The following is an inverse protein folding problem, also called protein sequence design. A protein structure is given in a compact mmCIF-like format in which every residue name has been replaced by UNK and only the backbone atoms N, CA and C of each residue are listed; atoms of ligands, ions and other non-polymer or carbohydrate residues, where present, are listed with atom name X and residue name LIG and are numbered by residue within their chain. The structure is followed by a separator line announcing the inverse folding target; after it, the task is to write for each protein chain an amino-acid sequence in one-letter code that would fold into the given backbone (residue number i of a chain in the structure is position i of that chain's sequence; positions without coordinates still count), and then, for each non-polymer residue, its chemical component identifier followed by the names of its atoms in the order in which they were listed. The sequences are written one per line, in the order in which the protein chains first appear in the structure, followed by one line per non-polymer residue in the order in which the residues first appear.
data_IF_347466341091
#
_entry.id   IF_347466341091
#
_cell.length_a   1.000
_cell.length_b   1.000
_cell.length_c   1.000
_cell.angle_alpha   90.00
_cell.angle_beta   90.00
_cell.angle_gamma   90.00
#
_symmetry.space_group_name_H-M   'P 1'
#
loop_
_entity.id
_entity.type
_entity.pdbx_description
1 polymer ?
#
# COMPACT_ATOMS: atom_id res chain seq x y z
N UNK A 1 20.43 9.93 -14.63
CA UNK A 1 19.82 8.82 -14.00
C UNK A 1 20.36 9.06 -12.41
N UNK A 2 19.82 9.33 -11.40
CA UNK A 2 19.91 10.55 -10.37
C UNK A 2 20.42 8.69 -9.47
N UNK A 3 21.02 9.07 -8.00
CA UNK A 3 21.49 8.57 -6.68
C UNK A 3 20.23 7.66 -6.29
N UNK A 4 19.15 8.15 -6.54
CA UNK A 4 17.62 7.75 -5.88
C UNK A 4 16.90 6.55 -6.48
N UNK A 5 17.11 6.20 -7.31
CA UNK A 5 17.03 4.99 -8.20
C UNK A 5 18.13 3.83 -7.51
N UNK A 6 19.46 4.47 -7.73
CA UNK A 6 20.76 3.45 -7.52
C UNK A 6 20.62 2.75 -5.26
N UNK A 7 20.37 3.37 -4.67
CA UNK A 7 20.53 2.93 -3.77
C UNK A 7 18.96 1.80 -3.54
N UNK A 8 17.91 2.09 -4.11
CA UNK A 8 16.35 1.43 -4.18
C UNK A 8 16.95 -0.03 -5.03
N UNK A 9 17.42 0.46 -6.26
CA UNK A 9 17.73 -1.08 -7.64
C UNK A 9 18.95 -1.92 -7.02
N UNK A 10 19.52 -0.97 -6.13
CA UNK A 10 21.12 -2.25 -5.57
C UNK A 10 20.17 -3.34 -3.87
N UNK A 11 19.31 -2.52 -3.51
CA UNK A 11 18.29 -3.33 -2.29
C UNK A 11 17.74 -4.11 -3.19
N UNK A 12 17.06 -4.01 -4.21
CA UNK A 12 16.17 -4.99 -4.95
C UNK A 12 16.90 -6.19 -5.43
N UNK A 13 18.38 -5.97 -6.10
CA UNK A 13 19.45 -6.53 -6.62
C UNK A 13 19.84 -7.89 -5.62
N UNK A 14 20.14 -6.86 -4.54
CA UNK A 14 20.61 -7.39 -3.53
C UNK A 14 19.95 -8.66 -2.92
N UNK A 15 18.57 -8.40 -2.55
CA UNK A 15 17.14 -9.23 -2.34
C UNK A 15 17.27 -10.43 -3.51
N UNK A 16 17.11 -9.94 -4.68
CA UNK A 16 17.04 -11.02 -5.82
C UNK A 16 17.99 -12.16 -5.45
N UNK A 17 19.33 -11.60 -5.41
CA UNK A 17 21.00 -12.71 -5.56
C UNK A 17 20.65 -13.26 -4.36
N UNK A 18 20.58 -12.85 -2.92
CA UNK A 18 20.15 -13.37 -1.53
C UNK A 18 18.84 -14.44 -1.77
N UNK A 19 17.97 -14.62 -2.54
CA UNK A 19 16.97 -15.45 -3.09
C UNK A 19 17.60 -16.45 -4.50
N UNK A 20 18.31 -16.14 -4.99
CA UNK A 20 18.47 -17.02 -6.01
C UNK A 20 20.09 -17.92 -5.12
N UNK A 21 20.94 -17.56 -4.05
CA UNK A 21 21.49 -17.99 -3.48
C UNK A 21 20.87 -19.07 -2.82
N UNK A 22 19.78 -18.69 -2.19
CA UNK A 22 18.89 -19.86 -1.19
C UNK A 22 17.83 -20.27 -2.09
N UNK A 23 18.18 -20.64 -3.39
CA UNK A 23 17.91 -21.59 -4.16
C UNK A 23 16.28 -21.37 -5.12
N UNK A 24 15.73 -20.55 -4.65
CA UNK A 24 14.54 -19.78 -5.78
C UNK A 24 14.74 -19.10 -6.95
N UNK A 25 13.90 -19.78 -7.91
CA UNK A 25 13.99 -19.37 -9.09
C UNK A 25 13.55 -17.70 -9.16
N UNK A 26 13.83 -16.52 -9.51
CA UNK A 26 13.93 -15.36 -9.48
C UNK A 26 13.37 -14.82 -11.31
N UNK A 27 11.92 -14.20 -11.50
CA UNK A 27 11.47 -13.52 -12.54
C UNK A 27 11.32 -12.17 -12.41
N UNK A 28 12.23 -11.53 -13.34
CA UNK A 28 12.19 -9.73 -12.82
C UNK A 28 11.19 -9.21 -14.41
N UNK A 29 11.37 -8.16 -13.95
CA UNK A 29 10.19 -6.94 -14.49
C UNK A 29 8.81 -7.41 -14.89
N UNK A 30 7.78 -8.38 -14.18
CA UNK A 30 6.54 -8.71 -13.98
C UNK A 30 6.00 -7.81 -13.94
N UNK A 31 4.31 -7.63 -14.93
CA UNK A 31 3.41 -7.04 -14.69
C UNK A 31 4.06 -5.86 -15.67
N UNK A 32 4.99 -5.98 -15.87
CA UNK A 32 5.61 -4.27 -17.34
C UNK A 32 6.25 -3.54 -16.02
N UNK A 33 6.56 -3.67 -14.99
CA UNK A 33 7.27 -2.91 -13.92
C UNK A 33 8.91 -3.53 -13.77
N UNK A 34 9.49 -2.64 -13.82
CA UNK A 34 11.22 -3.36 -13.86
C UNK A 34 11.27 -3.68 -12.48
N UNK A 35 11.06 -3.31 -11.57
CA UNK A 35 11.30 -3.46 -10.34
C UNK A 35 10.48 -4.60 -9.55
N UNK A 36 9.40 -4.58 -10.37
CA UNK A 36 8.55 -5.91 -9.70
C UNK A 36 9.45 -7.38 -10.04
N UNK A 37 9.16 -8.28 -9.30
CA UNK A 37 9.78 -9.92 -9.32
C UNK A 37 8.95 -10.82 -8.29
N UNK A 38 8.80 -11.80 -9.01
CA UNK A 38 8.60 -13.17 -8.65
C UNK A 38 9.75 -13.98 -8.20
N UNK A 39 10.02 -14.39 -6.85
CA UNK A 39 11.22 -16.04 -6.59
C UNK A 39 10.17 -17.10 -6.24
N UNK A 40 10.41 -17.65 -6.62
CA UNK A 40 9.63 -19.20 -6.29
C UNK A 40 10.06 -20.00 -6.49
N UNK A 41 10.62 -21.15 -4.81
CA UNK A 41 10.72 -22.31 -4.70
C UNK A 41 9.73 -23.24 -4.94
N UNK A 42 9.72 -24.24 -5.86
CA UNK A 42 8.48 -24.91 -5.80
C UNK A 42 8.93 -26.82 -5.43
N UNK A 43 8.22 -27.48 -4.95
CA UNK A 43 8.51 -28.67 -4.30
C UNK A 43 7.07 -29.13 -4.06
N UNK A 44 6.24 -29.02 -4.98
CA UNK A 44 4.73 -29.41 -5.30
C UNK A 44 4.14 -28.72 -4.48
N UNK A 45 2.69 -29.47 -4.05
CA UNK A 45 1.69 -29.11 -2.49
C UNK A 45 1.04 -27.67 -3.08
N UNK A 46 0.65 -27.41 -2.26
CA UNK A 46 -0.19 -26.19 -2.13
C UNK A 46 0.91 -24.71 -2.66
N UNK A 47 0.64 -23.84 -3.19
CA UNK A 47 1.26 -22.14 -3.43
C UNK A 47 0.83 -21.37 -2.54
N UNK A 48 1.77 -21.45 -1.38
CA UNK A 48 1.88 -19.77 -0.75
C UNK A 48 2.77 -18.86 -1.06
N UNK A 49 1.80 -17.78 -1.29
CA UNK A 49 2.07 -16.66 -1.57
C UNK A 49 2.86 -15.38 -0.49
N UNK A 50 3.87 -14.89 -0.69
CA UNK A 50 4.48 -13.71 0.25
C UNK A 50 5.05 -12.70 -0.05
N UNK A 51 4.03 -11.29 0.42
CA UNK A 51 4.20 -10.07 0.12
C UNK A 51 5.85 -9.54 0.47
N UNK A 52 5.97 -8.50 -0.48
CA UNK A 52 7.18 -7.98 0.01
C UNK A 52 7.35 -6.48 -0.64
N UNK A 53 7.14 -5.78 -0.08
CA UNK A 53 7.57 -4.10 -0.36
C UNK A 53 8.91 -3.16 0.15
N UNK A 54 9.09 -2.47 -0.77
CA UNK A 54 10.43 -1.74 -0.58
C UNK A 54 10.85 -0.46 -1.31
N UNK A 55 9.37 0.32 -1.96
CA UNK A 55 8.77 1.39 -1.49
C UNK A 55 9.05 2.47 -0.27
N UNK A 56 9.80 3.92 -1.03
CA UNK A 56 10.26 4.91 0.18
C UNK A 56 9.35 5.97 -0.02
N UNK A 57 9.05 6.77 0.94
CA UNK A 57 8.27 8.31 0.99
C UNK A 57 9.40 9.40 0.84
N UNK A 58 9.39 10.27 0.38
CA UNK A 58 9.88 11.50 -0.24
C UNK A 58 9.69 12.44 0.84
N UNK A 59 10.78 13.06 0.97
CA UNK A 59 10.72 14.19 1.69
C UNK A 59 11.17 14.31 3.60
N UNK A 60 11.14 12.53 3.99
CA UNK A 60 11.28 12.20 4.82
C UNK A 60 12.90 11.41 5.52
N UNK A 61 13.94 12.15 4.85
CA UNK A 61 14.99 11.75 4.92
C UNK A 61 15.73 12.00 6.63
N UNK A 62 15.97 11.26 7.22
CA UNK A 62 16.49 10.76 8.76
C UNK A 62 17.47 9.94 9.21
N UNK A 63 18.61 10.38 10.07
CA UNK A 63 19.24 9.74 10.95
C UNK A 63 18.74 8.67 11.86
N UNK A 64 19.12 7.60 11.90
CA UNK A 64 18.91 6.45 13.52
C UNK A 64 19.02 7.31 14.70
N UNK A 65 18.50 8.42 14.92
CA UNK A 65 18.30 9.21 16.26
C UNK A 65 17.48 9.52 16.78
N UNK A 66 16.63 9.87 18.24
CA UNK A 66 15.60 10.15 18.66
C UNK A 66 15.14 11.61 18.46
N UNK A 67 15.87 12.35 17.77
CA UNK A 67 15.51 13.39 17.17
C UNK A 67 16.32 13.78 15.92
N UNK A 68 14.99 15.09 15.45
CA UNK A 68 15.22 14.98 13.90
C UNK A 68 16.01 15.36 13.80
N UNK A 69 16.74 15.09 12.56
CA UNK A 69 17.80 15.07 11.96
C UNK A 69 18.27 13.96 10.80
N UNK A 70 18.09 15.05 9.83
CA UNK A 70 17.94 14.63 7.91
C UNK A 70 19.79 14.07 7.44
N UNK A 71 19.96 13.23 7.04
CA UNK A 71 20.73 13.23 6.65
C UNK A 71 21.22 13.75 5.03
N UNK A 72 20.21 14.21 4.65
CA UNK A 72 20.73 14.90 3.12
C UNK A 72 20.37 14.50 2.05
N UNK A 73 19.35 12.84 2.13
CA UNK A 73 18.80 12.20 1.55
C UNK A 73 17.31 13.32 1.04
N UNK A 74 16.53 12.24 -0.21
CA UNK A 74 15.25 13.41 -0.33
C UNK A 74 14.04 12.49 0.01
N UNK A 75 14.53 11.01 0.44
CA UNK A 75 13.42 9.83 0.70
C UNK A 75 13.52 9.01 1.93
N UNK A 76 12.98 8.57 2.76
CA UNK A 76 13.01 7.93 3.59
C UNK A 76 11.80 6.85 4.09
N UNK A 77 11.89 5.51 4.33
CA UNK A 77 10.84 4.37 4.69
C UNK A 77 10.51 4.92 5.85
N UNK A 78 9.73 5.34 6.14
CA UNK A 78 8.64 6.13 7.03
C UNK A 78 7.27 5.34 6.94
N UNK A 79 6.98 4.59 6.37
CA UNK A 79 6.15 3.25 6.34
C UNK A 79 6.73 1.82 6.26
N UNK A 80 8.44 2.31 6.73
CA UNK A 80 9.26 0.87 6.73
C UNK A 80 9.11 -0.69 5.77
N UNK A 81 8.89 -0.19 4.78
CA UNK A 81 8.79 -1.02 3.69
C UNK A 81 10.16 -1.93 3.74
N UNK A 82 11.23 -1.13 3.91
CA UNK A 82 12.76 -1.47 4.11
C UNK A 82 12.60 -3.13 4.99
N UNK A 83 12.00 -2.79 6.14
CA UNK A 83 11.88 -4.17 6.98
C UNK A 83 10.67 -4.68 6.36
N UNK A 84 9.86 -4.68 5.78
CA UNK A 84 8.54 -5.53 5.24
C UNK A 84 9.44 -6.15 3.91
N UNK A 85 10.27 -5.62 3.32
CA UNK A 85 11.22 -6.70 2.21
C UNK A 85 11.51 -7.33 3.28
N UNK A 86 12.70 -7.37 3.64
CA UNK A 86 13.29 -7.64 4.88
C UNK A 86 12.98 -9.30 5.18
N UNK A 87 11.79 -9.20 5.87
CA UNK A 87 11.39 -9.82 7.13
C UNK A 87 10.38 -11.03 5.94
N UNK A 88 9.92 -10.17 5.06
CA UNK A 88 9.02 -11.57 4.09
C UNK A 88 10.07 -12.34 3.43
N UNK A 89 11.47 -11.82 3.02
CA UNK A 89 12.41 -12.47 2.66
C UNK A 89 13.03 -13.78 3.48
N UNK A 90 13.64 -13.38 4.88
CA UNK A 90 13.89 -14.51 5.58
C UNK A 90 12.49 -15.46 5.58
N UNK A 91 11.24 -15.29 5.96
CA UNK A 91 10.39 -16.28 6.07
C UNK A 91 10.65 -17.29 5.18
N UNK A 92 10.38 -16.66 3.68
CA UNK A 92 10.83 -17.28 2.50
C UNK A 92 11.80 -18.58 2.53
N UNK A 93 12.43 -17.78 2.75
CA UNK A 93 14.29 -18.13 2.81
C UNK A 93 13.89 -19.33 3.71
N UNK A 94 13.60 -19.34 5.55
CA UNK A 94 13.19 -20.26 6.10
C UNK A 94 12.10 -21.63 6.07
N UNK A 95 11.04 -20.75 5.41
CA UNK A 95 9.97 -21.96 5.02
C UNK A 95 10.97 -22.72 4.05
N UNK A 96 11.55 -22.63 2.69
CA UNK A 96 12.18 -23.46 1.94
C UNK A 96 12.92 -24.18 2.89
N UNK A 97 14.09 -23.90 3.46
CA UNK A 97 14.60 -24.80 4.33
C UNK A 97 13.56 -25.65 5.21
N UNK A 98 12.49 -25.14 5.98
CA UNK A 98 11.95 -26.39 6.62
C UNK A 98 11.09 -27.50 5.38
N UNK A 99 10.64 -26.79 4.27
CA UNK A 99 9.99 -28.02 3.10
C UNK A 99 11.47 -28.84 2.68
N UNK A 100 12.32 -28.33 2.57
CA UNK A 100 13.67 -29.29 2.39
C UNK A 100 13.89 -30.57 3.53
N UNK A 101 14.06 -29.91 4.38
CA UNK A 101 14.44 -30.81 6.07
C UNK A 101 13.17 -31.88 6.48
N UNK A 102 12.25 -32.01 6.08
CA UNK A 102 10.71 -32.00 6.70
C UNK A 102 10.22 -32.87 5.03
N UNK A 103 10.92 -32.63 4.06
CA UNK A 103 10.26 -33.00 2.68
C UNK A 103 8.88 -33.31 2.66
N UNK A 104 8.16 -32.07 3.18
CA UNK A 104 6.96 -31.38 2.92
C UNK A 104 6.59 -30.41 1.83
N UNK A 105 5.72 -31.65 0.89
CA UNK A 105 5.57 -30.89 -0.88
C UNK A 105 4.93 -29.43 -0.41
N UNK A 106 5.73 -28.40 -0.86
CA UNK A 106 4.60 -26.73 -1.08
C UNK A 106 5.57 -26.27 -1.89
N UNK A 107 4.99 -25.59 -2.06
CA UNK A 107 5.55 -24.08 -2.97
C UNK A 107 5.52 -23.01 -2.82
N UNK A 108 6.62 -22.33 -2.65
CA UNK A 108 6.95 -20.44 -1.79
C UNK A 108 7.06 -19.37 -3.11
N UNK A 109 6.53 -18.81 -3.33
CA UNK A 109 6.42 -17.45 -4.06
C UNK A 109 6.26 -16.20 -3.53
N UNK A 110 7.74 -15.81 -3.25
CA UNK A 110 7.53 -14.38 -2.82
C UNK A 110 7.46 -13.02 -4.12
N UNK A 111 6.93 -12.45 -3.65
CA UNK A 111 6.39 -11.23 -4.40
C UNK A 111 7.03 -9.72 -4.27
N UNK A 112 8.08 -9.38 -5.24
CA UNK A 112 8.26 -8.24 -4.66
C UNK A 112 7.70 -7.24 -5.11
N UNK A 113 6.76 -6.44 -4.70
CA UNK A 113 5.68 -5.48 -4.89
C UNK A 113 5.96 -3.71 -4.67
N UNK A 114 6.55 -3.14 -5.68
CA UNK A 114 6.97 -1.50 -5.58
C UNK A 114 5.86 -1.16 -5.50
N UNK A 115 5.76 0.68 -5.10
CA UNK A 115 5.20 1.67 -5.39
C UNK A 115 3.67 1.40 -4.80
N UNK A 116 3.93 0.62 -3.53
CA UNK A 116 2.41 0.87 -2.68
C UNK A 116 1.89 1.79 -2.40
N UNK A 117 3.27 3.26 -2.09
CA UNK A 117 2.78 4.51 -1.83
C UNK A 117 2.51 5.04 -3.06
N UNK A 118 1.12 4.95 -3.80
CA UNK A 118 0.67 5.77 -4.88
C UNK A 118 0.53 5.43 -6.11
N UNK A 119 1.65 4.06 -6.74
CA UNK A 119 1.43 3.78 -8.14
C UNK A 119 1.17 2.42 -8.48
N UNK A 120 0.41 1.63 -7.25
CA UNK A 120 -0.54 0.79 -6.88
C UNK A 120 0.05 -0.64 -8.10
N UNK A 121 1.53 -0.91 -7.65
CA UNK A 121 1.77 -2.07 -7.95
C UNK A 121 1.18 -3.43 -8.02
N UNK A 122 0.84 -3.94 -7.05
CA UNK A 122 0.33 -5.37 -6.56
C UNK A 122 -1.03 -5.16 -7.51
N UNK A 123 -2.01 -3.83 -7.88
CA UNK A 123 -3.06 -3.77 -9.03
C UNK A 123 -2.63 -4.26 -10.30
N UNK A 124 -1.33 -3.86 -10.59
CA UNK A 124 -1.05 -4.29 -11.89
C UNK A 124 -0.80 -6.20 -11.80
N UNK A 125 0.01 -6.53 -11.02
CA UNK A 125 0.48 -7.76 -10.44
C UNK A 125 -0.70 -8.74 -10.76
N UNK A 126 -1.93 -8.56 -9.51
CA UNK A 126 -3.00 -9.10 -9.32
C UNK A 126 -4.33 -9.14 -11.00
N UNK A 127 -3.87 -7.67 -11.76
CA UNK A 127 -4.70 -7.84 -12.68
C UNK A 127 -4.12 -9.03 -14.12
N UNK A 128 -2.88 -8.84 -13.84
CA UNK A 128 -2.46 -9.62 -15.01
C UNK A 128 -1.73 -11.08 -14.65
N UNK A 129 -2.63 -11.83 -13.33
CA UNK A 129 -2.84 -12.86 -13.02
C UNK A 129 -1.69 -13.85 -12.56
N UNK A 130 -0.59 -12.88 -12.05
CA UNK A 130 0.19 -13.51 -11.16
C UNK A 130 0.07 -13.96 -9.74
N UNK A 131 -1.19 -14.09 -9.28
CA UNK A 131 -2.00 -15.07 -8.31
C UNK A 131 -2.79 -15.48 -8.37
N UNK A 132 -3.27 -15.73 -9.97
CA UNK A 132 -4.07 -16.85 -10.07
C UNK A 132 -4.19 -18.65 -10.26
N UNK A 133 -2.69 -18.90 -9.82
CA UNK A 133 -2.55 -20.09 -9.39
C UNK A 133 -2.22 -20.29 -7.30
N UNK A 134 -2.30 -19.56 -7.10
CA UNK A 134 -1.90 -18.92 -5.67
C UNK A 134 -2.83 -19.48 -4.78
N UNK A 135 -2.51 -20.50 -3.60
CA UNK A 135 -3.06 -20.80 -2.58
C UNK A 135 -4.09 -19.68 -1.50
N UNK A 136 -3.18 -19.06 -1.30
CA UNK A 136 -3.29 -18.18 -0.05
C UNK A 136 -1.57 -17.68 -0.01
N UNK A 137 -2.41 -15.99 -0.01
CA UNK A 137 -1.22 -14.69 0.40
C UNK A 137 -0.97 -14.49 1.70
N UNK A 138 0.08 -14.51 2.19
CA UNK A 138 0.50 -13.95 3.44
C UNK A 138 1.53 -12.74 3.49
N UNK A 139 0.99 -11.48 4.42
CA UNK A 139 1.91 -10.19 4.55
C UNK A 139 2.35 -10.07 5.69
N UNK A 140 3.12 -9.22 5.94
CA UNK A 140 3.07 -8.41 6.89
C UNK A 140 3.66 -6.79 6.94
N UNK A 141 3.19 -5.75 7.92
CA UNK A 141 3.39 -4.47 7.66
C UNK A 141 3.80 -4.42 9.13
N UNK A 142 5.27 -2.95 9.10
CA UNK A 142 5.68 -2.45 9.87
C UNK A 142 4.74 -1.46 10.59
N UNK A 143 4.47 -1.57 11.99
CA UNK A 143 3.30 -0.84 12.72
C UNK A 143 4.36 0.04 14.54
N UNK A 144 3.73 0.43 15.06
CA UNK A 144 3.76 1.02 16.54
C UNK A 144 3.42 -0.52 17.30
N UNK A 145 3.01 -1.81 17.04
CA UNK A 145 2.00 -2.63 18.01
C UNK A 145 1.90 -3.77 16.98
N UNK A 146 1.57 -4.97 17.80
CA UNK A 146 1.82 -6.24 17.15
C UNK A 146 0.29 -7.04 17.42
N UNK A 147 -0.41 -6.85 15.83
CA UNK A 147 -1.93 -7.57 15.97
C UNK A 147 -1.59 -8.46 14.26
N UNK A 148 -2.40 -9.53 14.66
CA UNK A 148 -2.93 -10.00 13.50
C UNK A 148 -4.16 -8.75 12.69
N UNK A 149 -3.57 -9.37 11.13
CA UNK A 149 -4.58 -8.77 10.40
C UNK A 149 -6.11 -9.10 10.20
N UNK A 150 -7.20 -8.29 11.06
CA UNK A 150 -8.44 -8.72 10.53
C UNK A 150 -9.22 -7.22 10.28
N UNK A 151 -8.98 -7.16 9.13
CA UNK A 151 -9.85 -5.82 9.01
C UNK A 151 -9.50 -5.79 7.22
N UNK A 152 -10.96 -4.90 6.94
CA UNK A 152 -11.03 -4.10 6.14
C UNK A 152 -10.40 -2.79 5.75
N UNK A 153 -10.64 -2.36 4.11
CA UNK A 153 -10.03 -0.34 4.17
C UNK A 153 -10.59 -0.43 3.24
N UNK A 154 -10.49 1.41 2.99
CA UNK A 154 -11.48 1.95 1.90
C UNK A 154 -10.72 1.05 0.62
N UNK A 155 -11.29 1.38 -0.93
CA UNK A 155 -10.77 1.38 -2.17
C UNK A 155 -10.84 2.58 -2.07
N UNK A 156 -10.01 2.78 -3.40
CA UNK A 156 -10.12 4.44 -3.60
C UNK A 156 -9.45 3.91 -4.85
N UNK A 157 -10.38 5.17 -5.88
CA UNK A 157 -10.11 5.60 -7.43
C UNK A 157 -9.54 7.13 -7.78
N UNK A 158 -8.39 7.70 -8.08
CA UNK A 158 -8.37 9.13 -8.11
C UNK A 158 -7.93 9.07 -9.80
N UNK A 159 -8.09 10.55 -10.57
CA UNK A 159 -7.78 10.93 -11.30
C UNK A 159 -7.42 11.99 -11.71
N UNK A 160 -6.70 12.45 -12.67
CA UNK A 160 -6.52 13.85 -12.97
C UNK A 160 -7.53 14.36 -13.79
N UNK A 161 -8.05 15.51 -13.74
CA UNK A 161 -9.01 16.35 -14.67
C UNK A 161 -8.44 17.33 -15.06
N UNK A 162 -8.00 17.42 -16.50
CA UNK A 162 -7.53 18.22 -17.04
C UNK A 162 -8.63 18.74 -18.50
N UNK A 163 -8.72 20.41 -18.05
CA UNK A 163 -9.78 21.53 -18.65
C UNK A 163 -8.28 22.01 -19.49
N UNK A 164 -8.84 22.00 -21.06
CA UNK A 164 -8.66 22.91 -22.01
C UNK A 164 -9.76 24.15 -22.40
N UNK A 165 -9.25 25.43 -22.12
CA UNK A 165 -10.11 26.50 -22.80
C UNK A 165 -9.46 27.29 -23.59
N UNK A 166 -9.61 28.48 -24.21
CA UNK A 166 -8.85 29.48 -24.77
C UNK A 166 -8.38 30.74 -24.18
N UNK A 167 -6.67 30.70 -24.75
CA UNK A 167 -6.69 32.57 -23.67
C UNK A 167 -6.97 33.23 -24.12
N UNK A 168 -6.58 34.60 -23.90
CA UNK A 168 -7.76 36.18 -24.13
C UNK A 168 -6.50 37.04 -23.44
N UNK A 169 -6.79 38.65 -23.50
CA UNK A 169 -6.20 39.28 -22.45
C UNK A 169 -7.60 39.48 -21.63
N UNK A 170 -7.03 39.18 -20.77
CA UNK A 170 -8.49 39.35 -19.14
C UNK A 170 -9.26 40.45 -19.71
N UNK A 171 -8.85 41.78 -19.65
CA UNK A 171 -9.27 43.00 -19.00
C UNK A 171 -9.53 43.57 -20.53
N UNK A 172 -8.90 43.21 -21.66
CA UNK A 172 -9.07 44.12 -23.19
C UNK A 172 -9.80 43.21 -23.97
N UNK A 173 -10.11 41.71 -23.72
CA UNK A 173 -10.44 40.88 -24.53
C UNK A 173 -11.80 39.72 -24.31
N UNK A 174 -11.97 39.64 -22.90
CA UNK A 174 -12.58 38.46 -22.14
C UNK A 174 -13.21 37.93 -23.21
N UNK A 175 -14.53 38.85 -23.95
CA UNK A 175 -15.52 37.83 -24.51
C UNK A 175 -14.59 36.97 -25.15
N UNK A 176 -13.74 36.97 -25.68
CA UNK A 176 -12.78 35.66 -26.47
C UNK A 176 -11.95 34.66 -26.00
N UNK A 177 -11.94 35.08 -24.46
CA UNK A 177 -11.33 34.04 -23.82
C UNK A 177 -12.86 33.04 -23.08
N UNK A 178 -11.61 31.09 -23.18
CA UNK A 178 -12.57 30.57 -22.39
C UNK A 178 -11.35 30.21 -21.20
N UNK A 179 -12.11 30.56 -19.96
CA UNK A 179 -11.26 30.15 -18.86
C UNK A 179 -11.08 28.60 -18.63
N UNK A 180 -10.07 27.84 -18.65
CA UNK A 180 -9.95 26.37 -18.39
C UNK A 180 -10.18 26.25 -16.67
N UNK A 181 -9.87 27.43 -15.69
CA UNK A 181 -9.56 27.64 -14.53
C UNK A 181 -11.00 27.50 -14.55
N UNK A 182 -11.91 28.10 -14.47
CA UNK A 182 -13.42 28.53 -14.38
C UNK A 182 -14.19 26.94 -14.45
N UNK A 183 -13.54 25.95 -15.41
CA UNK A 183 -14.38 24.98 -15.64
C UNK A 183 -13.22 23.84 -14.64
N UNK A 184 -12.69 24.14 -13.60
CA UNK A 184 -12.07 23.78 -12.58
C UNK A 184 -12.54 23.94 -11.19
N UNK A 185 -12.76 25.12 -11.03
CA UNK A 185 -13.81 25.71 -9.91
C UNK A 185 -15.17 25.18 -9.82
N UNK A 186 -15.70 25.44 -11.40
CA UNK A 186 -17.45 24.46 -11.74
C UNK A 186 -17.31 23.01 -11.25
N UNK A 187 -16.42 22.64 -11.41
CA UNK A 187 -16.21 20.95 -11.39
C UNK A 187 -16.27 21.17 -9.79
N UNK A 188 -15.04 21.80 -8.91
CA UNK A 188 -15.13 21.42 -7.24
C UNK A 188 -16.02 22.03 -6.82
N UNK A 189 -17.22 22.87 -7.24
CA UNK A 189 -18.06 23.28 -6.35
C UNK A 189 -19.40 22.42 -6.92
N UNK A 190 -19.49 22.22 -7.90
CA UNK A 190 -20.36 20.76 -8.28
C UNK A 190 -20.22 19.63 -7.07
N UNK A 191 -18.82 18.99 -7.50
CA UNK A 191 -18.25 17.73 -6.46
C UNK A 191 -18.58 18.39 -4.66
N UNK A 192 -18.55 19.48 -4.61
CA UNK A 192 -18.75 20.08 -2.99
C UNK A 192 -20.22 19.97 -2.35
N UNK A 193 -21.01 20.32 -3.78
CA UNK A 193 -22.55 19.74 -3.62
C UNK A 193 -22.65 18.47 -3.57
N UNK A 194 -22.31 17.79 -4.51
CA UNK A 194 -22.37 16.05 -4.55
C UNK A 194 -21.73 15.66 -2.77
N UNK A 195 -21.38 15.92 -2.35
CA UNK A 195 -20.54 15.69 -0.40
C UNK A 195 -21.75 15.38 0.08
N UNK A 196 -23.08 16.26 -0.09
CA UNK A 196 -24.44 16.29 0.71
C UNK A 196 -25.09 15.21 0.63
N UNK A 197 -24.71 14.58 -0.22
CA UNK A 197 -25.43 13.28 -1.51
C UNK A 197 -25.05 12.02 -1.35
N UNK A 198 -23.86 11.94 -0.51
CA UNK A 198 -22.99 10.68 -0.47
C UNK A 198 -23.01 9.53 0.58
N UNK A 199 -22.46 8.73 0.69
CA UNK A 199 -22.36 7.44 1.84
C UNK A 199 -21.64 8.57 3.37
N UNK A 200 -21.32 8.12 4.39
CA UNK A 200 -20.63 8.58 5.50
C UNK A 200 -19.40 8.46 5.49
N UNK A 201 -18.90 7.35 4.66
CA UNK A 201 -18.56 6.20 4.66
C UNK A 201 -17.13 6.75 3.90
N UNK A 202 -17.95 7.66 3.07
CA UNK A 202 -17.01 8.06 1.55
C UNK A 202 -16.44 9.28 1.61
N UNK A 203 -15.80 9.35 1.21
CA UNK A 203 -14.68 10.51 1.23
C UNK A 203 -14.10 11.54 -0.07
N UNK A 204 -14.19 11.94 -0.79
CA UNK A 204 -13.53 12.89 -1.74
C UNK A 204 -12.52 13.76 -1.84
N UNK A 205 -11.16 13.95 -1.92
CA UNK A 205 -10.46 14.62 -1.67
C UNK A 205 -9.72 15.21 -3.39
N UNK A 206 -9.60 16.79 -3.34
CA UNK A 206 -8.49 17.18 -4.52
C UNK A 206 -7.71 18.37 -4.09
N UNK A 207 -6.56 18.48 -5.09
CA UNK A 207 -5.92 19.88 -4.86
C UNK A 207 -6.04 20.21 -6.52
N UNK A 208 -5.97 21.56 -6.88
CA UNK A 208 -5.56 21.73 -7.93
C UNK A 208 -4.14 21.62 -8.00
N UNK A 209 -3.62 21.08 -9.28
CA UNK A 209 -1.82 21.04 -9.63
C UNK A 209 -1.88 21.98 -10.44
N UNK A 210 -2.68 22.68 -10.84
CA UNK A 210 -2.18 23.32 -12.53
C UNK A 210 -3.67 24.73 -12.68
N UNK A 211 -3.17 25.99 -12.37
CA UNK A 211 -4.42 27.08 -12.60
C UNK A 211 -4.41 28.24 -13.56
N UNK A 212 -3.28 28.03 -13.90
CA UNK A 212 -2.79 29.34 -15.04
C UNK A 212 -1.36 30.26 -14.62
N UNK A 213 -1.07 31.10 -14.77
CA UNK A 213 0.54 31.87 -14.63
C UNK A 213 0.33 33.19 -13.90
N UNK A 214 -0.91 33.46 -15.24
CA UNK A 214 -0.79 35.49 -14.48
C UNK A 214 -2.42 35.36 -14.54
N UNK A 215 -2.56 36.44 -14.10
CA UNK A 215 -4.15 37.17 -13.71
C UNK A 215 -4.57 37.93 -15.13
N UNK A 216 -3.85 38.83 -15.75
CA UNK A 216 -4.21 39.11 -16.83
C UNK A 216 -4.11 38.21 -17.93
N UNK A 217 -4.03 37.22 -18.31
CA UNK A 217 -4.32 36.22 -19.43
C UNK A 217 -4.96 35.36 -18.86
N UNK A 218 -6.48 35.15 -19.71
CA UNK A 218 -7.15 33.61 -19.68
C UNK A 218 -6.28 32.30 -19.18
N UNK A 219 -6.85 31.52 -18.40
CA UNK A 219 -6.37 30.39 -18.03
C UNK A 219 -6.51 29.49 -19.38
N UNK A 220 -5.61 29.29 -20.57
CA UNK A 220 -5.83 27.89 -21.26
C UNK A 220 -5.78 26.45 -21.17
N UNK A 221 -5.35 26.35 -20.07
CA UNK A 221 -5.11 24.94 -19.20
C UNK A 221 -5.46 25.13 -17.97
N UNK A 222 -6.27 24.21 -17.08
CA UNK A 222 -5.70 24.01 -15.60
C UNK A 222 -5.93 22.88 -15.29
N UNK A 223 -5.62 21.99 -14.55
CA UNK A 223 -5.51 20.69 -14.01
C UNK A 223 -5.93 20.90 -12.29
N UNK A 224 -7.38 19.35 -12.31
CA UNK A 224 -7.09 19.25 -10.89
C UNK A 224 -7.32 17.65 -10.48
N UNK A 225 -6.80 17.82 -9.05
CA UNK A 225 -6.45 16.01 -8.94
C UNK A 225 -7.09 14.91 -7.85
N UNK A 226 -7.87 14.68 -8.17
CA UNK A 226 -9.16 14.01 -7.19
C UNK A 226 -8.78 12.13 -6.57
N UNK A 227 -9.02 12.09 -5.71
CA UNK A 227 -9.29 11.32 -4.52
C UNK A 227 -10.76 10.53 -4.40
N UNK A 228 -11.16 9.44 -4.80
CA UNK A 228 -12.50 8.82 -4.41
C UNK A 228 -12.36 7.65 -3.42
N UNK A 229 -12.89 7.53 -2.72
CA UNK A 229 -12.39 6.72 -1.48
C UNK A 229 -13.98 5.98 -1.24
N UNK A 230 -13.70 4.64 -0.68
CA UNK A 230 -15.15 4.19 -0.16
C UNK A 230 -15.46 2.46 0.65
N UNK A 231 -15.24 2.11 1.54
CA UNK A 231 -15.27 0.75 1.77
C UNK A 231 -15.92 -0.41 0.91
N UNK A 232 -16.96 -0.36 -0.14
CA UNK A 232 -17.20 -0.72 -0.90
C UNK A 232 -16.94 -0.61 -2.45
N UNK A 233 -16.48 -1.48 -3.04
CA UNK A 233 -15.71 -1.08 -4.69
C UNK A 233 -16.94 -0.25 -5.45
N UNK A 234 -17.90 -1.27 -5.50
CA UNK A 234 -19.23 -0.76 -6.71
C UNK A 234 -19.58 0.99 -6.04
N UNK A 235 -19.47 0.85 -4.60
CA UNK A 235 -19.70 2.78 -3.95
C UNK A 235 -18.58 3.65 -4.93
N UNK A 236 -17.08 2.73 -4.57
CA UNK A 236 -15.93 3.62 -5.41
C UNK A 236 -16.57 4.12 -6.73
N UNK A 237 -16.93 2.89 -7.26
CA UNK A 237 -17.48 3.26 -8.55
C UNK A 237 -18.18 4.47 -8.87
N UNK A 238 -19.40 3.56 -8.30
CA UNK A 238 -20.74 5.20 -8.23
C UNK A 238 -20.03 6.38 -8.32
N UNK A 239 -19.68 6.66 -7.02
CA UNK A 239 -18.89 7.73 -6.86
C UNK A 239 -18.22 8.56 -7.84
N UNK A 240 -17.26 7.95 -8.03
CA UNK A 240 -15.82 8.21 -9.36
C UNK A 240 -16.85 8.66 -10.34
N UNK A 241 -17.63 7.66 -11.17
CA UNK A 241 -18.95 8.34 -12.08
C UNK A 241 -19.66 9.46 -12.29
N UNK A 242 -19.97 10.07 -10.41
CA UNK A 242 -20.46 11.39 -10.27
C UNK A 242 -19.67 12.48 -10.81
N UNK A 243 -18.36 12.28 -10.16
CA UNK A 243 -17.57 12.72 -9.98
C UNK A 243 -16.98 13.31 -11.13
N UNK A 244 -17.00 12.25 -12.68
CA UNK A 244 -17.06 12.44 -13.79
C UNK A 244 -17.93 13.18 -14.52
N UNK A 245 -19.42 12.81 -14.08
CA UNK A 245 -20.74 13.49 -14.64
C UNK A 245 -20.33 15.28 -14.17
N UNK A 246 -19.84 15.30 -12.92
CA UNK A 246 -19.55 16.83 -12.29
C UNK A 246 -18.52 17.50 -13.27
N UNK A 247 -17.38 16.55 -13.41
CA UNK A 247 -16.37 17.39 -14.76
C UNK A 247 -16.57 17.80 -16.01
N UNK A 248 -17.97 16.61 -17.08
CA UNK A 248 -18.48 16.88 -18.20
C UNK A 248 -19.53 18.32 -17.88
N UNK A 249 -20.38 18.01 -17.25
CA UNK A 249 -21.14 18.85 -16.35
C UNK A 249 -20.62 20.83 -16.38
N UNK A 250 -19.41 20.72 -15.94
CA UNK A 250 -18.58 21.89 -15.83
C UNK A 250 -17.71 22.24 -17.25
N UNK A 251 -17.54 21.54 -17.72
CA UNK A 251 -16.64 21.71 -19.55
C UNK A 251 -17.80 22.05 -20.00
N UNK A 252 -18.86 21.78 -20.51
CA UNK A 252 -20.27 22.07 -20.97
C UNK A 252 -20.26 23.45 -20.57
N UNK A 253 -20.73 23.69 -19.15
CA UNK A 253 -21.25 25.20 -18.88
C UNK A 253 -20.23 26.50 -19.03
N UNK A 254 -18.99 25.74 -19.08
CA UNK A 254 -17.69 26.66 -19.22
C UNK A 254 -17.03 27.15 -20.55
N UNK A 255 -17.71 26.13 -21.51
CA UNK A 255 -18.00 25.77 -22.96
C UNK A 255 -15.84 25.86 -22.98
N UNK A 256 -15.42 25.05 -22.29
CA UNK A 256 -14.23 24.45 -22.46
C UNK A 256 -14.08 22.62 -22.60
N UNK A 257 -12.93 21.89 -22.99
CA UNK A 257 -12.70 20.67 -23.24
C UNK A 257 -12.08 19.67 -21.82
N UNK A 258 -12.70 19.01 -21.61
CA UNK A 258 -11.93 18.35 -20.04
C UNK A 258 -11.76 16.85 -20.55
N UNK A 259 -10.79 16.27 -20.51
CA UNK A 259 -10.39 14.63 -20.26
C UNK A 259 -9.43 14.91 -18.79
N UNK A 260 -9.94 13.16 -18.74
CA UNK A 260 -9.44 13.01 -17.52
C UNK A 260 -8.42 11.63 -17.80
N UNK A 261 -7.82 11.50 -16.63
CA UNK A 261 -6.44 10.31 -16.38
C UNK A 261 -6.64 10.06 -15.35
N UNK A 262 -6.68 8.59 -15.09
CA UNK A 262 -7.19 7.57 -14.01
C UNK A 262 -5.39 7.52 -13.43
N UNK A 263 -5.09 8.09 -12.45
CA UNK A 263 -3.71 7.58 -11.90
C UNK A 263 -3.80 6.55 -10.71
N UNK A 264 -4.39 6.25 -10.23
CA UNK A 264 -4.46 5.32 -9.07
C UNK A 264 -5.88 4.17 -8.97
N UNK A 265 -5.79 3.11 -8.37
CA UNK A 265 -6.85 3.02 -7.87
C UNK A 265 -6.96 1.18 -7.69
N UNK A 266 -7.04 1.09 -6.12
CA UNK A 266 -7.11 -0.45 -5.11
C UNK A 266 -8.83 -0.89 -4.92
N UNK A 267 -8.99 -2.08 -4.96
CA UNK A 267 -10.14 -2.44 -4.39
C UNK A 267 -9.92 -2.05 -2.75
N UNK A 268 -11.19 -2.10 -1.82
CA UNK A 268 -11.17 -2.33 -0.44
C UNK A 268 -10.46 -3.36 0.08
N UNK A 269 -9.56 -3.87 0.84
CA UNK A 269 -8.92 -4.94 1.62
C UNK A 269 -10.14 -6.14 1.97
N UNK A 270 -10.53 -7.12 1.65
CA UNK A 270 -11.00 -8.07 2.11
C UNK A 270 -10.91 -8.73 3.36
N UNK A 271 -10.96 -8.57 4.34
CA UNK A 271 -10.64 -9.82 5.30
C UNK A 271 -10.64 -10.95 5.66
N UNK A 272 -10.18 -11.81 6.19
CA UNK A 272 -9.65 -13.70 5.84
C UNK A 272 -10.17 -13.79 7.34
N UNK A 273 -11.12 -14.09 7.93
CA UNK A 273 -11.06 -14.43 9.68
C UNK A 273 -10.27 -15.57 9.79
N UNK A 274 -10.51 -16.62 8.73
CA UNK A 274 -9.40 -18.02 9.22
C UNK A 274 -8.43 -17.77 9.31
N UNK A 275 -7.96 -17.20 8.45
CA UNK A 275 -6.28 -16.90 8.09
C UNK A 275 -5.85 -15.75 9.69
N UNK A 276 -6.56 -14.95 9.79
CA UNK A 276 -6.09 -14.11 10.96
C UNK A 276 -6.14 -14.67 12.33
N UNK A 277 -7.43 -15.75 12.49
CA UNK A 277 -7.17 -16.59 13.26
C UNK A 277 -5.96 -17.24 14.05
N UNK A 278 -5.63 -18.20 12.98
CA UNK A 278 -4.13 -18.85 12.33
C UNK A 278 -3.29 -17.81 12.78
N UNK A 279 -2.86 -16.83 11.83
CA UNK A 279 -1.62 -15.93 12.00
C UNK A 279 -1.76 -15.22 13.71
N UNK A 280 -2.83 -15.01 14.14
CA UNK A 280 -2.72 -14.36 15.77
C UNK A 280 -2.80 -16.04 16.84
N UNK A 281 -2.49 -16.71 16.53
CA UNK A 281 -2.49 -17.56 17.55
C UNK A 281 -0.94 -18.12 17.03
N UNK A 282 -0.15 -17.81 16.07
CA UNK A 282 0.86 -18.19 16.16
C UNK A 282 1.98 -17.20 16.75
N UNK A 283 1.37 -15.19 16.50
CA UNK A 283 1.43 -14.52 17.24
C UNK A 283 1.76 -14.44 18.61
N UNK A 284 0.62 -14.70 19.15
CA UNK A 284 0.57 -15.24 20.61
C UNK A 284 1.49 -15.98 20.93
N UNK A 285 1.94 -17.00 20.26
CA UNK A 285 2.87 -18.05 21.03
C UNK A 285 3.99 -17.61 20.86
N UNK A 286 4.60 -16.66 20.02
CA UNK A 286 6.30 -16.21 20.02
C UNK A 286 5.96 -14.40 20.80
N UNK A 287 4.65 -14.38 20.97
CA UNK A 287 4.72 -12.80 21.77
C UNK A 287 5.40 -11.64 20.87
N UNK A 288 5.47 -10.40 22.41
CA UNK A 288 6.00 -9.01 22.03
C UNK A 288 6.96 -8.87 21.66
N UNK A 289 7.74 -7.91 21.81
CA UNK A 289 8.96 -7.53 21.58
C UNK A 289 9.80 -6.69 23.01
N UNK A 290 10.48 -7.54 23.23
CA UNK A 290 11.52 -7.00 24.33
C UNK A 290 12.46 -5.62 24.06
N UNK A 291 12.75 -4.40 24.41
CA UNK A 291 13.63 -3.80 24.43
C UNK A 291 14.76 -4.00 24.98
N UNK A 292 15.84 -3.81 24.78
CA UNK A 292 17.06 -3.53 25.71
C UNK A 292 17.07 -2.15 26.84
N UNK A 293 18.22 -2.21 27.50
CA UNK A 293 18.22 -0.67 28.07
C UNK A 293 18.69 0.54 27.01
N UNK A 294 18.82 0.07 26.20
CA UNK A 294 19.73 1.55 24.86
C UNK A 294 18.42 1.65 24.11
N UNK A 295 17.73 0.23 23.63
CA UNK A 295 16.07 0.92 23.06
C UNK A 295 15.18 1.43 23.97
N UNK A 296 15.47 1.01 25.16
CA UNK A 296 14.65 1.76 26.36
C UNK A 296 14.49 3.29 26.38
N UNK A 297 15.78 3.91 26.29
CA UNK A 297 16.73 4.99 26.42
C UNK A 297 15.93 5.89 24.79
N UNK A 298 16.48 4.55 24.08
CA UNK A 298 16.07 5.66 22.54
C UNK A 298 14.73 6.06 22.55
N UNK A 299 13.24 5.27 23.18
CA UNK A 299 12.40 4.74 22.75
C UNK A 299 11.94 5.92 24.06
N UNK A 300 12.34 6.28 24.90
CA UNK A 300 11.79 7.53 25.72
C UNK A 300 11.78 8.50 25.32
N UNK A 301 13.26 8.56 24.80
CA UNK A 301 14.08 10.63 24.18
C UNK A 301 12.75 10.39 22.91
N UNK A 302 12.85 9.75 22.18
CA UNK A 302 11.85 9.31 20.77
C UNK A 302 10.24 9.77 21.15
N UNK A 303 9.49 8.66 22.25
CA UNK A 303 8.69 9.17 22.31
C UNK A 303 8.21 10.61 23.14
N UNK A 304 9.32 11.09 23.34
CA UNK A 304 8.81 13.22 24.16
C UNK A 304 8.43 13.94 22.90
N UNK A 305 8.77 13.37 21.49
CA UNK A 305 8.78 14.42 20.59
C UNK A 305 6.88 13.86 19.33
N UNK A 306 6.55 13.01 20.42
CA UNK A 306 5.56 12.04 19.45
C UNK A 306 4.05 13.28 20.13
N UNK A 307 3.68 13.10 19.15
CA UNK A 307 1.57 14.33 19.53
C UNK A 307 0.92 13.46 19.25
N UNK A 308 0.13 13.50 21.09
CA UNK A 308 -0.95 12.80 21.38
C UNK A 308 -0.80 11.50 20.97
N UNK A 309 0.13 10.52 21.38
CA UNK A 309 0.06 8.93 21.72
C UNK A 309 -0.83 8.67 21.91
N UNK A 310 -1.21 7.68 21.08
CA UNK A 310 -2.47 6.82 21.50
C UNK A 310 -1.90 5.50 22.37
N UNK A 311 -0.93 5.13 22.19
CA UNK A 311 0.08 3.91 22.56
C UNK A 311 0.93 4.33 23.89
N UNK A 312 1.39 3.23 24.40
CA UNK A 312 2.39 3.79 25.28
C UNK A 312 3.28 2.49 25.05
N UNK A 313 4.81 3.06 25.77
CA UNK A 313 5.72 2.54 26.04
C UNK A 313 5.76 1.15 26.95
N UNK A 314 5.91 -0.09 25.94
CA UNK A 314 5.23 -1.35 26.91
C UNK A 314 4.46 -2.16 25.74
N UNK A 315 3.95 -1.17 25.70
CA UNK A 315 2.75 -1.93 24.02
C UNK A 315 3.25 -3.03 23.40
N UNK A 316 3.99 -2.63 22.98
CA UNK A 316 5.20 -3.91 21.63
C UNK A 316 5.36 -5.04 22.64
N UNK A 317 5.23 -5.33 23.78
CA UNK A 317 5.76 -6.37 24.57
C UNK A 317 4.55 -7.46 24.93
N UNK A 318 2.71 -6.88 24.29
CA UNK A 318 1.86 -7.23 24.11
C UNK A 318 1.66 -7.65 22.88
N UNK A 319 0.86 -8.79 22.44
CA UNK A 319 -0.22 -8.75 21.26
C UNK A 319 -1.38 -8.53 21.42
N UNK A 320 -1.47 -7.57 20.89
CA UNK A 320 -3.87 -6.97 21.02
C UNK A 320 -4.34 -7.84 20.41
N UNK A 321 -5.32 -7.56 21.10
CA UNK A 321 -6.69 -8.79 20.55
C UNK A 321 -7.35 -8.96 19.03
N UNK A 322 -7.38 -9.57 18.75
CA UNK A 322 -8.07 -9.82 17.58
C UNK A 322 -9.37 -9.27 17.20
N UNK A 323 -9.20 -8.12 16.49
CA UNK A 323 -10.48 -7.39 16.42
C UNK A 323 -10.76 -7.11 15.08
N UNK A 324 -12.20 -7.44 14.37
CA UNK A 324 -12.65 -6.83 12.97
C UNK A 324 -12.39 -5.35 13.13
N UNK A 325 -11.65 -4.98 12.23
CA UNK A 325 -11.19 -3.26 12.22
C UNK A 325 -11.69 -2.76 10.90
N UNK A 326 -12.06 -1.50 10.62
CA UNK A 326 -12.16 -0.83 9.18
C UNK A 326 -11.23 0.50 9.39
N UNK A 327 -9.71 0.33 8.82
CA UNK A 327 -9.18 1.44 8.15
C UNK A 327 -9.86 2.23 6.89
N UNK A 328 -9.30 3.57 7.55
CA UNK A 328 -9.99 4.97 6.66
C UNK A 328 -8.83 4.70 5.41
N UNK A 329 -7.99 4.15 6.05
CA UNK A 329 -6.54 4.29 4.90
C UNK A 329 -6.87 3.47 3.60
N UNK A 330 -6.11 3.15 2.49
CA UNK A 330 -6.31 2.32 1.45
C UNK A 330 -4.82 1.75 0.71
N UNK A 331 -5.01 0.27 0.62
CA UNK A 331 -3.60 -0.28 0.22
C UNK A 331 -4.28 -1.42 -0.92
N UNK A 332 -2.68 -1.34 -1.86
CA UNK A 332 -3.26 -2.19 -3.12
C UNK A 332 -2.94 -3.75 -2.66
N UNK A 333 -2.70 -3.90 -1.58
CA UNK A 333 -2.89 -5.72 -1.18
C UNK A 333 -4.43 -5.87 -1.09
N UNK A 334 -5.58 -5.11 -1.13
CA UNK A 334 -6.85 -4.90 -1.23
C UNK A 334 -7.05 -5.60 -2.36
N UNK A 335 -6.82 -5.76 -3.70
CA UNK A 335 -6.28 -6.26 -4.95
C UNK A 335 -6.36 -7.63 -4.88
N UNK A 336 -5.09 -7.56 -4.03
CA UNK A 336 -4.67 -9.38 -3.81
C UNK A 336 -5.48 -9.89 -3.14
N UNK A 337 -6.52 -9.38 -2.43
CA UNK A 337 -7.45 -10.20 -0.97
C UNK A 337 -8.39 -10.21 -1.98
N UNK A 338 -8.74 -9.73 -3.59
CA UNK A 338 -9.76 -9.97 -4.00
C UNK A 338 -9.86 -11.14 -5.31
N UNK A 339 -8.52 -11.41 -5.20
CA UNK A 339 -8.15 -12.59 -6.25
C UNK A 339 -7.67 -14.00 -5.37
N UNK A 340 -7.38 -14.07 -4.34
CA UNK A 340 -7.11 -14.90 -3.02
C UNK A 340 -7.05 -14.56 -2.02
N UNK A 341 -7.14 -15.40 -1.01
CA UNK A 341 -7.72 -15.21 0.48
C UNK A 341 -6.40 -15.01 1.08
N UNK A 342 -6.16 -14.15 1.94
CA UNK A 342 -5.13 -13.25 1.93
C UNK A 342 -5.36 -12.39 3.27
N UNK A 343 -3.97 -12.64 3.90
CA UNK A 343 -4.07 -12.15 5.55
C UNK A 343 -2.62 -11.99 6.03
N UNK A 344 -2.51 -11.02 7.16
CA UNK A 344 -0.89 -11.18 7.23
C UNK A 344 -1.08 -10.31 9.01
N UNK A 345 0.32 -9.60 9.73
CA UNK A 345 0.64 -9.39 11.15
C UNK A 345 1.15 -7.78 10.59
N UNK A 346 0.66 -6.83 11.61
CA UNK A 346 1.57 -5.72 12.23
C UNK A 346 2.26 -6.18 13.10
N UNK A 347 3.37 -5.06 13.21
CA UNK A 347 4.34 -6.03 13.87
C UNK A 347 5.28 -4.56 14.72
N UNK A 348 5.29 -4.47 15.79
CA UNK A 348 5.68 -3.25 16.76
C UNK A 348 7.45 -3.09 15.68
N UNK A 349 7.48 -2.05 14.79
CA UNK A 349 8.87 -1.85 14.28
C UNK A 349 9.37 -0.43 14.72
N UNK A 350 8.09 0.51 15.29
CA UNK A 350 8.68 1.71 16.08
C UNK A 350 8.00 1.91 17.60
N UNK A 351 8.73 2.82 18.10
CA UNK A 351 8.28 3.36 19.39
C UNK A 351 6.97 3.17 19.06
N UNK A 352 5.87 2.72 20.32
CA UNK A 352 4.20 2.88 20.11
C UNK A 352 3.59 4.31 20.39
N UNK A 353 3.14 4.56 19.94
CA UNK A 353 2.19 5.58 19.53
C UNK A 353 3.30 6.65 18.47
N UNK A 354 3.99 6.02 17.55
CA UNK A 354 4.74 6.50 16.43
C UNK A 354 3.53 5.94 15.35
N UNK A 355 3.15 7.61 14.24
CA UNK A 355 2.37 7.34 13.37
C UNK A 355 2.86 6.98 12.12
N UNK A 356 3.09 5.85 11.77
CA UNK A 356 3.39 5.96 10.39
C UNK A 356 3.68 7.35 9.08
N UNK A 357 4.12 7.19 8.16
CA UNK A 357 4.82 8.44 7.12
C UNK A 357 4.82 9.92 8.02
N UNK A 358 6.09 9.19 9.38
CA UNK A 358 6.74 10.55 10.10
C UNK A 358 8.46 10.58 10.40
N UNK A 359 8.87 10.96 10.60
CA UNK A 359 10.63 10.96 10.65
C UNK A 359 10.77 10.27 11.79
N UNK A 360 9.85 10.05 12.73
CA UNK A 360 9.60 9.24 13.87
C UNK A 360 10.04 7.53 13.35
N UNK A 361 9.34 7.42 12.53
CA UNK A 361 8.82 6.28 12.44
C UNK A 361 10.44 5.49 11.05
N UNK A 362 10.88 6.49 10.22
CA UNK A 362 11.96 6.37 9.82
C UNK A 362 13.05 6.26 10.96
N UNK A 363 13.64 7.04 11.47
CA UNK A 363 14.15 6.81 12.46
C UNK A 363 14.13 5.45 13.46
N UNK A 364 13.03 5.09 14.40
CA UNK A 364 13.47 3.68 15.21
C UNK A 364 13.30 3.05 14.20
N UNK A 365 13.03 2.65 12.57
CA UNK A 365 12.78 1.29 11.80
C UNK A 365 14.52 1.40 11.66
N UNK A 366 15.29 2.29 11.27
CA UNK A 366 16.72 2.55 11.50
C UNK A 366 17.38 1.72 12.19
N UNK A 367 16.62 0.90 13.47
CA UNK A 367 17.46 0.70 14.97
C UNK A 367 17.58 -0.84 14.90
N UNK A 368 17.91 -1.31 15.73
CA UNK A 368 17.43 -2.79 16.36
C UNK A 368 15.96 -2.83 16.83
N UNK A 369 15.22 -1.90 17.18
CA UNK A 369 13.49 -1.75 17.60
C UNK A 369 12.98 -2.53 16.01
N UNK A 370 13.83 -1.90 15.05
CA UNK A 370 12.61 -2.51 13.54
C UNK A 370 13.36 -3.71 13.17
N UNK A 371 14.24 -4.07 13.59
CA UNK A 371 15.48 -5.00 13.17
C UNK A 371 14.86 -6.31 13.66
N UNK A 372 14.72 -6.33 15.66
CA UNK A 372 13.70 -7.18 16.02
C UNK A 372 12.19 -7.62 15.12
N UNK A 373 11.75 -6.37 15.54
CA UNK A 373 10.18 -6.41 14.44
C UNK A 373 10.18 -7.21 12.98
N UNK A 374 11.05 -7.16 12.54
CA UNK A 374 11.09 -7.72 11.52
C UNK A 374 11.51 -8.86 11.39
N UNK A 375 12.04 -9.14 12.19
CA UNK A 375 12.09 -10.80 13.09
C UNK A 375 11.26 -11.55 13.08
N UNK A 376 10.81 -10.85 13.99
CA UNK A 376 9.02 -11.12 14.43
C UNK A 376 7.80 -11.74 13.63
N UNK A 377 7.71 -10.65 12.38
CA UNK A 377 7.19 -10.80 11.51
C UNK A 377 7.31 -12.19 10.55
N UNK A 378 8.70 -12.11 10.69
CA UNK A 378 9.43 -13.32 9.37
C UNK A 378 8.99 -14.76 10.39
N UNK A 379 9.26 -14.64 11.61
CA UNK A 379 8.74 -16.12 12.10
C UNK A 379 7.43 -16.57 12.66
N UNK A 380 6.67 -15.03 12.60
CA UNK A 380 5.08 -14.92 12.72
C UNK A 380 4.35 -15.64 11.04
N UNK A 381 5.04 -15.21 10.09
CA UNK A 381 4.92 -16.10 8.89
C UNK A 381 4.68 -17.40 8.22
N UNK A 382 6.40 -17.22 8.76
CA UNK A 382 6.90 -18.80 8.26
C UNK A 382 5.86 -19.92 9.61
N UNK A 383 5.82 -19.87 10.51
CA UNK A 383 4.68 -20.30 11.42
C UNK A 383 3.82 -20.78 11.09
N UNK A 384 2.84 -19.39 10.40
CA UNK A 384 1.66 -19.73 9.65
C UNK A 384 1.93 -20.66 8.22
N UNK A 385 2.84 -20.62 7.67
CA UNK A 385 2.46 -21.27 6.30
C UNK A 385 2.81 -22.53 6.67
N UNK A 386 3.73 -22.52 7.54
CA UNK A 386 4.29 -24.28 8.28
C UNK A 386 3.00 -24.77 8.50
N UNK A 387 1.91 -24.19 9.16
CA UNK A 387 0.43 -24.55 9.40
C UNK A 387 -0.42 -25.00 8.23
N UNK A 388 0.09 -24.03 7.33
CA UNK A 388 -0.98 -24.24 6.26
C UNK A 388 -0.45 -25.75 5.48
N UNK A 389 0.84 -25.98 5.78
CA UNK A 389 1.24 -27.08 4.74
C UNK A 389 1.05 -28.28 4.94
N UNK A 390 0.83 -28.53 6.82
CA UNK A 390 0.71 -29.55 7.69
C UNK A 390 -0.52 -29.71 7.58
N UNK A 391 -1.25 -28.53 7.40
CA UNK A 391 -3.15 -28.69 7.77
C UNK A 391 -3.50 -28.11 6.28
N UNK A 392 -3.76 -28.31 5.23
CA UNK A 392 -4.15 -28.31 4.18
C UNK A 392 -5.80 -28.18 4.22
N UNK A 393 -6.29 -28.45 5.25
CA UNK A 393 -8.07 -27.89 5.04
C UNK A 393 -8.03 -26.71 5.83
N UNK A 394 -7.09 -26.06 6.05
CA UNK A 394 -7.20 -24.51 6.84
C UNK A 394 -7.23 -23.61 5.63
N UNK A 395 -6.69 -24.04 4.36
CA UNK A 395 -6.84 -23.44 2.64
C UNK A 395 -8.14 -23.67 2.30
N UNK A 396 -8.58 -24.48 2.37
CA UNK A 396 -10.10 -25.15 1.99
C UNK A 396 -10.92 -24.24 2.44
N UNK A 397 -10.61 -24.35 4.23
CA UNK A 397 -11.99 -23.07 5.13
C UNK A 397 -11.16 -21.94 4.58
N UNK A 398 -10.46 -21.35 4.43
CA UNK A 398 -9.93 -20.08 4.04
C UNK A 398 -10.65 -19.43 2.56
N UNK A 399 -10.59 -20.56 1.78
CA UNK A 399 -11.23 -19.96 0.15
C UNK A 399 -12.81 -20.44 0.10
N UNK A 400 -13.48 -21.35 0.86
CA UNK A 400 -14.54 -21.13 1.52
C UNK A 400 -15.52 -19.89 1.91
N UNK A 401 -14.58 -19.22 3.02
CA UNK A 401 -14.79 -17.65 3.45
C UNK A 401 -14.63 -16.94 2.07
N UNK A 402 -13.29 -17.01 1.31
CA UNK A 402 -12.95 -16.35 0.29
C UNK A 402 -14.52 -16.02 -0.41
N UNK A 403 -14.90 -17.08 -0.79
CA UNK A 403 -15.84 -17.21 -1.98
C UNK A 403 -17.37 -16.81 -1.19
N UNK A 404 -17.38 -16.95 -0.35
CA UNK A 404 -18.74 -16.35 0.29
C UNK A 404 -18.43 -15.13 0.23
N UNK A 405 -17.78 -14.46 0.99
CA UNK A 405 -17.74 -12.80 0.74
C UNK A 405 -17.28 -12.10 -0.18
N UNK A 406 -16.68 -12.88 -1.73
CA UNK A 406 -16.60 -12.50 -2.76
C UNK A 406 -18.25 -12.53 -3.59
N UNK A 407 -18.95 -13.84 -3.39
CA UNK A 407 -20.38 -13.96 -3.89
C UNK A 407 -19.86 -13.72 -5.53
N UNK A 408 -21.00 -13.01 -6.03
CA UNK A 408 -20.65 -13.25 -7.96
C UNK A 408 -20.10 -12.45 -8.12
N UNK A 409 -19.12 -11.13 -7.29
CA UNK A 409 -18.11 -10.31 -8.15
C UNK A 409 -17.50 -10.87 -8.84
N UNK A 410 -17.07 -10.51 -9.94
CA UNK A 410 -16.29 -10.50 -10.87
C UNK A 410 -15.13 -9.25 -10.74
N UNK A 411 -13.54 -10.09 -10.63
CA UNK A 411 -12.62 -8.81 -10.17
C UNK A 411 -12.14 -8.32 -11.52
N UNK A 412 -12.40 -7.08 -11.40
CA UNK A 412 -11.96 -6.05 -12.49
C UNK A 412 -11.13 -4.90 -11.79
N UNK A 413 -9.88 -4.64 -12.15
CA UNK A 413 -8.95 -3.42 -11.80
C UNK A 413 -9.37 -2.01 -12.00
N UNK A 414 -9.33 -1.11 -10.73
CA UNK A 414 -10.04 -0.11 -10.80
C UNK A 414 -9.15 0.92 -11.76
N UNK A 415 -7.89 0.71 -12.12
CA UNK A 415 -6.92 1.25 -13.14
C UNK A 415 -7.65 0.92 -14.79
N UNK A 416 -8.61 -0.25 -14.97
CA UNK A 416 -8.36 -0.52 -16.49
C UNK A 416 -7.35 -1.04 -16.99
N UNK A 417 -7.22 -0.95 -18.15
CA UNK A 417 -6.15 -1.16 -19.06
C UNK A 417 -5.12 -0.40 -19.04
N UNK A 418 -4.68 0.85 -18.13
CA UNK A 418 -3.78 1.39 -17.84
C UNK A 418 -2.09 0.58 -17.90
N UNK A 419 -1.14 1.46 -18.14
CA UNK A 419 0.00 0.60 -18.22
C UNK A 419 0.57 1.55 -17.18
N UNK A 420 1.24 0.51 -16.38
CA UNK A 420 2.41 1.44 -15.28
C UNK A 420 2.83 2.25 -15.15
N UNK A 421 2.98 3.24 -14.43
CA UNK A 421 3.57 4.62 -14.95
C UNK A 421 4.12 4.71 -14.20
N UNK A 422 5.38 4.45 -14.67
CA UNK A 422 6.92 4.11 -14.86
C UNK A 422 8.05 5.26 -13.82
N UNK A 423 7.44 6.75 -14.46
CA UNK A 423 7.56 7.89 -14.01
C UNK A 423 6.40 8.71 -12.73
N UNK A 424 5.54 8.02 -12.15
CA UNK A 424 4.45 8.79 -10.95
C UNK A 424 4.90 9.32 -10.32
N UNK A 425 6.09 9.75 -10.01
CA UNK A 425 7.01 10.12 -8.91
C UNK A 425 7.76 11.45 -9.72
N UNK A 426 8.02 11.47 -11.58
CA UNK A 426 9.12 12.26 -11.92
C UNK A 426 8.14 13.99 -11.52
#
# INVERSE_FOLDING_TARGET
ITSRLVGSEMCIRDRQDTLNDSGFKVKNGIAGIPTAFVAEYNNGGPVIGILAEFDALPGLSQNNTPYRESIGGEAGHACGHHLFGVGSTQAAIALRYWLEETNTPGTIRLYGTPAEEGGSGKVYIARDGYFDDVDIVLHWHPDDNNRAFFSSSNGNKSAKFKFKGISSHAAGAPQNGRSALDGVEAMNMMVNMLREHMDEEARIHYVITKGGLAPNVVPEEAEVYYYVRHPNVDGVRNLFNRVVKAAEGAAKGTETKMVFEVMHGNYPLMPNETLSVLIDEELKKLGGISYTDEENLFAQELYKTLLNPDSVIGDQLVVQPLVLTQSKGSTDVGDVSWKVPTSGVRIATWVPGTSAHSWQAVAAGGTTIGTKGSTLAAKTLANSAVRLFENPSLIDLSWAEHKENIGDHQYEALLGDREPPLDYRK
#
